data_IF_539424183433
#
_entry.id   IF_539424183433
#
_cell.length_a   1.000
_cell.length_b   1.000
_cell.length_c   1.000
_cell.angle_alpha   90.00
_cell.angle_beta   90.00
_cell.angle_gamma   90.00
#
_symmetry.space_group_name_H-M   'P 1'
#
loop_
_entity.id
_entity.type
_entity.pdbx_description
1 polymer ?
#
# COMPACT_ATOMS: atom_id res chain seq x y z
N UNK A 1 1.75 -0.23 -17.61
CA UNK A 1 1.80 -0.89 -18.94
C UNK A 1 1.92 -2.25 -19.04
N UNK A 2 1.31 -3.23 -19.64
CA UNK A 2 1.26 -4.68 -19.65
C UNK A 2 2.29 -4.50 -20.96
N UNK A 3 3.45 -5.30 -21.09
CA UNK A 3 4.52 -5.71 -22.15
C UNK A 3 4.61 -7.17 -22.58
N UNK A 4 4.00 -7.26 -23.91
CA UNK A 4 4.10 -8.44 -24.47
C UNK A 4 5.23 -9.08 -24.95
N UNK A 5 5.78 -10.29 -25.00
CA UNK A 5 7.06 -10.96 -25.36
C UNK A 5 6.48 -12.12 -25.59
N UNK A 6 7.03 -12.66 -27.32
CA UNK A 6 7.00 -13.89 -28.02
C UNK A 6 7.74 -14.77 -27.44
N UNK A 7 7.47 -16.28 -26.97
CA UNK A 7 7.75 -17.24 -26.42
C UNK A 7 7.84 -17.96 -27.70
N UNK A 8 8.42 -18.36 -28.28
CA UNK A 8 7.99 -19.71 -29.16
C UNK A 8 6.66 -19.71 -29.81
N UNK A 9 6.12 -21.10 -29.27
CA UNK A 9 4.35 -21.36 -29.68
C UNK A 9 3.65 -19.68 -28.64
N UNK A 10 4.31 -19.38 -27.72
CA UNK A 10 3.73 -19.02 -26.44
C UNK A 10 3.88 -16.95 -26.13
N UNK A 11 2.96 -16.85 -25.37
CA UNK A 11 3.37 -15.76 -25.51
C UNK A 11 3.30 -15.14 -23.77
N UNK A 12 4.51 -14.39 -23.13
CA UNK A 12 4.91 -14.13 -21.71
C UNK A 12 4.29 -12.47 -21.65
N UNK A 13 3.27 -11.90 -21.10
CA UNK A 13 2.91 -10.86 -20.55
C UNK A 13 3.18 -10.55 -19.23
N UNK A 14 4.04 -9.18 -19.05
CA UNK A 14 4.56 -8.42 -17.96
C UNK A 14 3.95 -7.37 -17.76
N UNK A 15 3.45 -7.40 -16.54
CA UNK A 15 3.30 -6.17 -15.87
C UNK A 15 3.58 -5.80 -14.67
N UNK A 16 4.16 -4.05 -14.78
CA UNK A 16 5.07 -3.39 -14.25
C UNK A 16 4.32 -2.86 -13.00
N UNK A 17 4.79 -3.25 -11.85
CA UNK A 17 4.17 -3.11 -10.37
C UNK A 17 4.50 -1.78 -9.77
N UNK A 18 5.60 -1.14 -10.74
CA UNK A 18 5.95 0.47 -10.32
C UNK A 18 7.27 0.25 -9.01
N UNK A 19 7.36 1.14 -8.74
CA UNK A 19 8.14 1.47 -7.31
C UNK A 19 7.33 1.12 -6.02
N UNK A 20 7.90 0.76 -5.20
CA UNK A 20 7.44 0.79 -3.73
C UNK A 20 8.05 2.30 -3.38
N UNK A 21 7.83 3.04 -1.71
CA UNK A 21 8.25 3.57 -1.15
C UNK A 21 9.04 3.94 -0.56
N UNK A 22 9.70 3.43 -0.90
CA UNK A 22 11.51 3.27 -0.89
C UNK A 22 12.18 4.02 -2.34
N UNK A 23 11.76 3.48 -3.58
CA UNK A 23 11.87 4.25 -4.80
C UNK A 23 12.12 2.43 -5.42
N UNK A 24 12.29 1.99 -4.86
CA UNK A 24 12.72 0.20 -5.34
C UNK A 24 12.12 -0.06 -6.31
N UNK A 25 12.26 -0.68 -7.39
CA UNK A 25 11.46 -1.24 -8.32
C UNK A 25 10.53 -2.61 -7.87
N UNK A 26 9.61 -2.65 -7.41
CA UNK A 26 8.78 -3.80 -7.55
C UNK A 26 8.23 -4.80 -8.63
N UNK A 27 8.53 -6.46 -7.83
CA UNK A 27 8.43 -7.22 -8.86
C UNK A 27 7.48 -7.22 -10.40
N UNK A 28 8.00 -7.34 -11.50
CA UNK A 28 7.13 -7.33 -12.07
C UNK A 28 5.85 -8.20 -12.51
N UNK A 29 4.88 -8.62 -12.22
CA UNK A 29 4.26 -9.91 -12.58
C UNK A 29 3.91 -10.35 -13.76
N UNK A 30 3.96 -11.74 -14.47
CA UNK A 30 3.97 -12.41 -15.39
C UNK A 30 3.22 -13.31 -15.26
N UNK A 31 2.65 -13.74 -16.50
CA UNK A 31 1.52 -14.66 -16.92
C UNK A 31 1.96 -14.78 -18.63
N UNK A 32 2.28 -16.34 -18.29
CA UNK A 32 2.36 -16.96 -19.59
C UNK A 32 0.83 -17.68 -20.33
N UNK A 33 0.67 -16.95 -21.85
CA UNK A 33 -0.42 -17.60 -22.59
C UNK A 33 -0.39 -18.00 -24.03
N UNK A 34 -1.03 -18.56 -24.07
CA UNK A 34 -1.38 -19.38 -25.23
C UNK A 34 -2.62 -18.85 -26.31
N UNK A 35 -2.05 -18.52 -27.72
CA UNK A 35 -3.20 -18.16 -28.27
C UNK A 35 -4.17 -19.14 -28.50
N UNK A 36 -5.36 -19.61 -28.68
CA UNK A 36 -5.87 -20.42 -29.15
C UNK A 36 -5.81 -20.80 -30.81
N UNK A 37 -5.82 -22.16 -30.79
CA UNK A 37 -5.24 -22.46 -32.60
C UNK A 37 -6.28 -22.50 -33.69
N UNK A 38 -5.71 -22.22 -34.45
CA UNK A 38 -6.88 -22.00 -35.98
C UNK A 38 -6.94 -20.22 -35.92
N UNK A 39 -6.33 -19.08 -35.25
CA UNK A 39 -6.56 -18.02 -34.89
C UNK A 39 -5.21 -17.38 -36.26
N UNK A 40 -6.10 -16.30 -37.27
CA UNK A 40 -4.70 -15.17 -38.19
C UNK A 40 -4.57 -14.55 -37.21
N UNK A 41 -3.08 -14.41 -37.80
CA UNK A 41 -1.59 -12.96 -37.43
C UNK A 41 -2.83 -12.06 -36.42
N UNK A 42 -3.60 -11.44 -37.43
CA UNK A 42 -4.21 -10.13 -36.94
C UNK A 42 -5.07 -10.31 -35.25
N UNK A 43 -5.86 -11.54 -35.41
CA UNK A 43 -6.68 -12.18 -34.66
C UNK A 43 -6.00 -12.14 -33.05
N UNK A 44 -4.83 -12.99 -33.13
CA UNK A 44 -3.67 -13.29 -31.72
C UNK A 44 -3.65 -12.34 -31.40
N UNK A 45 -3.06 -11.21 -32.32
CA UNK A 45 -2.51 -9.59 -31.74
C UNK A 45 -3.55 -8.77 -30.95
N UNK A 46 -4.85 -9.10 -31.32
CA UNK A 46 -6.13 -8.65 -30.47
C UNK A 46 -6.62 -9.45 -29.78
N UNK A 47 -6.25 -10.51 -29.44
CA UNK A 47 -6.36 -11.43 -28.70
C UNK A 47 -5.91 -11.31 -27.56
N UNK A 48 -4.46 -11.03 -27.39
CA UNK A 48 -3.03 -10.75 -26.40
C UNK A 48 -2.81 -9.50 -25.89
N UNK A 49 -3.50 -8.54 -26.53
CA UNK A 49 -4.12 -7.51 -26.20
C UNK A 49 -5.59 -6.47 -25.02
N UNK A 50 -6.39 -7.93 -25.33
CA UNK A 50 -7.43 -8.63 -24.58
C UNK A 50 -6.75 -8.96 -23.26
N UNK A 51 -5.98 -10.23 -23.42
CA UNK A 51 -5.09 -10.70 -22.28
C UNK A 51 -4.61 -9.70 -21.81
N UNK A 52 -3.79 -8.99 -22.37
CA UNK A 52 -2.46 -7.98 -21.52
C UNK A 52 -3.56 -6.82 -20.85
N UNK A 53 -4.46 -6.36 -21.25
CA UNK A 53 -5.21 -5.14 -20.07
C UNK A 53 -6.42 -6.41 -19.26
N UNK A 54 -6.64 -7.53 -19.41
CA UNK A 54 -7.41 -8.57 -18.30
C UNK A 54 -5.91 -8.33 -17.06
N UNK A 55 -5.07 -9.35 -17.67
CA UNK A 55 -4.14 -9.56 -16.83
C UNK A 55 -3.39 -7.60 -15.50
N UNK A 56 -3.30 -6.96 -16.75
CA UNK A 56 -3.41 -5.72 -15.89
C UNK A 56 -4.57 -5.57 -14.89
N UNK A 57 -5.55 -5.27 -15.14
CA UNK A 57 -6.51 -5.41 -14.15
C UNK A 57 -6.66 -6.75 -12.86
N UNK A 58 -6.65 -7.85 -13.37
CA UNK A 58 -5.83 -8.33 -12.23
C UNK A 58 -5.14 -7.86 -11.22
N UNK A 59 -3.88 -7.71 -11.87
CA UNK A 59 -2.71 -7.25 -11.12
C UNK A 59 -3.08 -5.90 -10.09
N UNK A 60 -3.90 -4.66 -10.82
CA UNK A 60 -4.03 -3.67 -9.83
C UNK A 60 -5.21 -4.32 -9.16
N UNK A 61 -5.69 -4.89 -9.39
CA UNK A 61 -6.91 -5.52 -7.87
C UNK A 61 -6.58 -6.83 -7.20
N UNK A 62 -5.69 -7.50 -7.71
CA UNK A 62 -5.05 -8.62 -6.41
C UNK A 62 -4.89 -7.80 -5.43
N UNK A 63 -5.27 -7.84 -4.02
CA UNK A 63 -4.55 -7.09 -3.27
C UNK A 63 -3.46 -7.76 -2.64
N UNK A 64 -2.28 -7.25 -2.38
CA UNK A 64 -1.05 -7.39 -1.66
C UNK A 64 -1.45 -8.09 -0.96
N UNK A 65 -1.35 -9.37 -0.18
CA UNK A 65 -1.28 -9.64 0.96
C UNK A 65 -1.08 -8.29 1.66
N UNK A 66 -1.76 -8.01 3.06
CA UNK A 66 -1.78 -7.10 3.77
C UNK A 66 -0.26 -6.98 4.74
N UNK A 67 0.30 -8.36 4.71
CA UNK A 67 1.52 -8.43 5.36
C UNK A 67 2.30 -7.69 4.71
N UNK A 68 2.39 -8.14 3.48
CA UNK A 68 3.73 -7.09 2.43
C UNK A 68 3.57 -5.67 2.09
N UNK A 69 2.63 -5.27 2.98
CA UNK A 69 2.45 -3.72 2.46
C UNK A 69 3.13 -2.81 3.79
N UNK A 70 3.78 -1.78 3.13
CA UNK A 70 3.82 -1.01 4.36
C UNK A 70 2.90 -0.16 4.87
N UNK A 71 3.56 0.20 6.45
CA UNK A 71 2.76 1.00 7.34
C UNK A 71 2.15 2.20 6.10
N UNK A 72 2.63 2.87 5.70
CA UNK A 72 2.16 3.83 4.80
C UNK A 72 0.94 3.11 3.62
N UNK A 73 1.13 2.45 3.04
CA UNK A 73 0.15 1.77 2.26
C UNK A 73 -0.82 1.78 2.90
N UNK A 74 -0.98 0.57 3.44
CA UNK A 74 -2.01 0.16 4.58
C UNK A 74 -2.95 1.39 5.19
N UNK A 75 -2.21 2.39 5.85
CA UNK A 75 -2.86 3.41 6.42
C UNK A 75 -4.07 4.48 5.01
N UNK A 76 -3.27 4.24 3.94
CA UNK A 76 -4.22 5.14 2.50
C UNK A 76 -5.21 4.00 1.97
N UNK A 77 -4.90 2.19 2.39
CA UNK A 77 -5.84 1.74 2.17
C UNK A 77 -7.30 2.17 3.06
N UNK A 78 -6.98 1.98 4.48
CA UNK A 78 -7.54 1.67 5.83
C UNK A 78 -8.23 3.70 6.08
N UNK A 79 -7.32 4.49 5.39
CA UNK A 79 -8.06 5.44 5.14
C UNK A 79 -9.49 5.58 4.22
N UNK A 80 -9.10 5.00 3.13
CA UNK A 80 -10.30 4.69 1.87
C UNK A 80 -11.31 3.97 2.03
N UNK A 81 -11.05 2.51 2.57
CA UNK A 81 -11.98 1.26 2.64
C UNK A 81 -12.61 0.97 4.20
N UNK A 82 -11.79 1.44 5.42
CA UNK A 82 -12.34 0.60 6.49
C UNK A 82 -12.51 1.51 7.63
N UNK A 83 -12.35 2.53 7.18
CA UNK A 83 -12.26 4.04 8.25
C UNK A 83 -13.60 4.55 8.11
N UNK A 84 -14.26 4.94 6.65
CA UNK A 84 -15.64 5.50 6.49
C UNK A 84 -16.67 4.50 6.79
N UNK A 85 -16.41 3.47 6.63
CA UNK A 85 -17.33 1.92 7.54
C UNK A 85 -17.62 2.19 8.87
N UNK A 86 -16.19 2.47 9.73
CA UNK A 86 -16.53 2.43 11.38
C UNK A 86 -16.25 3.45 11.90
N UNK A 87 -16.10 4.76 11.76
CA UNK A 87 -15.65 6.14 12.30
C UNK A 87 -16.40 6.92 11.49
N UNK A 88 -16.67 8.09 12.43
CA UNK A 88 -17.57 9.20 12.27
C UNK A 88 -16.66 10.16 11.61
N UNK A 89 -17.05 11.11 10.21
CA UNK A 89 -16.04 12.01 9.60
C UNK A 89 -15.01 13.09 10.67
N UNK A 90 -15.89 13.32 11.86
CA UNK A 90 -14.78 14.17 12.90
C UNK A 90 -13.78 13.30 13.05
N UNK A 91 -14.05 12.19 13.31
CA UNK A 91 -12.89 11.00 13.95
C UNK A 91 -11.71 11.05 13.08
N UNK A 92 -12.20 10.52 11.99
CA UNK A 92 -11.03 10.14 10.53
C UNK A 92 -10.38 11.90 10.51
N UNK A 93 -11.08 12.87 10.46
CA UNK A 93 -9.93 14.00 10.03
C UNK A 93 -8.95 14.99 11.38
N UNK A 94 -9.46 13.75 13.04
CA UNK A 94 -8.17 14.13 13.77
C UNK A 94 -7.58 13.12 13.72
N UNK A 95 -7.95 11.57 13.02
CA UNK A 95 -6.89 10.70 12.64
C UNK A 95 -5.97 11.16 12.00
N UNK A 96 -6.24 11.60 10.47
CA UNK A 96 -5.49 12.17 9.59
C UNK A 96 -4.21 13.01 9.98
N UNK A 97 -4.43 14.16 10.83
CA UNK A 97 -3.61 14.60 11.88
C UNK A 97 -2.41 13.87 12.06
N UNK A 98 -3.01 13.00 13.55
CA UNK A 98 -1.96 11.65 13.80
C UNK A 98 -1.34 11.03 13.02
N UNK A 99 -1.78 10.89 11.78
CA UNK A 99 -1.31 9.59 11.09
C UNK A 99 -0.03 10.46 10.21
N UNK A 100 -0.41 12.30 10.12
CA UNK A 100 0.80 12.80 9.35
C UNK A 100 2.12 12.75 10.55
N UNK A 101 1.96 12.69 11.96
CA UNK A 101 2.82 12.42 12.68
C UNK A 101 3.41 10.57 12.89
N UNK A 102 2.57 10.12 12.25
CA UNK A 102 3.12 8.44 11.79
C UNK A 102 3.66 8.14 10.63
N UNK A 103 3.65 9.30 9.70
CA UNK A 103 4.18 8.59 8.42
C UNK A 103 5.69 8.36 8.40
N UNK A 104 5.95 9.91 8.85
CA UNK A 104 7.39 10.00 8.16
C UNK A 104 8.83 9.18 9.16
N UNK A 105 7.56 8.33 10.15
CA UNK A 105 9.03 7.89 11.44
C UNK A 105 8.63 5.81 10.66
N UNK A 106 7.21 5.86 10.79
CA UNK A 106 7.00 4.36 10.79
C UNK A 106 6.47 4.04 9.26
N UNK A 107 6.07 5.13 8.76
CA UNK A 107 5.59 4.09 7.44
C UNK A 107 5.99 3.77 6.59
N UNK A 108 7.61 3.96 6.52
CA UNK A 108 8.40 2.55 5.28
C UNK A 108 8.37 1.25 6.19
N UNK A 109 8.01 1.15 7.27
CA UNK A 109 8.13 -0.41 7.61
C UNK A 109 6.93 -1.41 7.14
N UNK A 110 7.16 -2.56 6.47
CA UNK A 110 6.05 -3.49 6.68
C UNK A 110 5.40 -3.87 7.60
N UNK A 111 4.05 -4.04 7.78
CA UNK A 111 3.69 -4.56 8.77
C UNK A 111 4.26 -5.54 9.30
N UNK A 112 4.72 -6.77 8.55
CA UNK A 112 5.70 -7.82 9.32
C UNK A 112 6.70 -7.52 9.74
N UNK A 113 7.24 -6.28 9.55
CA UNK A 113 9.33 -6.12 9.99
C UNK A 113 8.26 -5.16 11.56
N UNK A 114 7.50 -4.63 11.45
CA UNK A 114 7.25 -3.66 12.71
C UNK A 114 7.32 -4.50 13.91
N UNK A 115 8.44 -4.20 15.09
CA UNK A 115 8.80 -4.43 16.37
C UNK A 115 8.56 -3.39 17.56
N UNK A 116 8.43 -3.72 18.39
CA UNK A 116 8.36 -3.05 19.69
C UNK A 116 9.18 -2.07 20.18
N UNK A 117 10.67 -2.37 19.65
CA UNK A 117 11.44 -1.35 19.49
C UNK A 117 11.42 0.10 18.88
N UNK A 118 10.81 -0.22 17.57
CA UNK A 118 10.04 1.00 16.45
C UNK A 118 9.69 1.97 16.92
N UNK A 119 8.24 1.21 17.50
CA UNK A 119 7.35 2.22 18.62
C UNK A 119 8.25 2.76 19.91
N UNK A 120 8.96 2.35 20.21
CA UNK A 120 9.83 2.98 21.48
C UNK A 120 10.29 3.80 20.81
N UNK A 121 11.47 4.38 20.24
CA UNK A 121 12.02 4.91 18.95
C UNK A 121 11.10 6.08 18.61
N UNK A 122 9.88 5.51 18.38
CA UNK A 122 9.25 6.41 17.31
C UNK A 122 8.21 7.56 18.87
N UNK A 123 7.86 6.89 19.84
CA UNK A 123 7.99 7.66 21.05
C UNK A 123 8.71 8.46 21.43
N UNK A 124 9.52 8.41 21.55
CA UNK A 124 10.46 9.04 22.15
C UNK A 124 11.12 10.49 21.40
N UNK A 125 11.13 9.82 19.93
CA UNK A 125 11.20 11.09 19.36
C UNK A 125 10.13 11.69 19.18
N UNK A 126 8.72 11.34 19.26
CA UNK A 126 7.59 12.02 18.99
C UNK A 126 7.74 13.66 20.59
N UNK A 127 7.45 13.05 21.42
CA UNK A 127 8.02 13.39 22.55
C UNK A 127 9.19 14.73 22.68
N UNK A 128 10.20 15.04 21.62
CA UNK A 128 10.89 15.86 21.08
C UNK A 128 10.33 16.84 20.08
N UNK A 129 9.03 16.44 19.41
CA UNK A 129 8.37 17.18 18.43
C UNK A 129 7.94 18.26 18.95
N UNK A 130 8.03 19.82 18.50
CA UNK A 130 7.80 21.22 19.15
C UNK A 130 5.96 21.39 18.42
N UNK A 131 5.11 21.45 18.77
CA UNK A 131 4.14 21.89 18.30
C UNK A 131 4.40 23.27 17.62
N UNK A 132 3.56 23.67 16.25
CA UNK A 132 3.70 24.51 15.72
C UNK A 132 3.22 25.39 16.18
N UNK A 133 2.03 25.28 17.00
CA UNK A 133 1.33 26.13 17.25
C UNK A 133 1.40 27.03 18.52
N UNK A 134 1.45 25.78 19.61
CA UNK A 134 2.36 26.16 21.30
C UNK A 134 3.80 26.44 21.20
N UNK A 135 4.65 26.36 20.54
CA UNK A 135 5.91 26.48 20.25
C UNK A 135 6.45 25.50 22.09
N UNK A 136 5.66 24.47 22.15
CA UNK A 136 6.01 23.42 23.33
C UNK A 136 6.46 22.09 22.75
N UNK A 137 6.70 21.33 23.34
CA UNK A 137 6.56 19.82 23.14
C UNK A 137 5.19 19.41 23.29
N UNK A 138 5.03 17.94 22.31
CA UNK A 138 3.07 17.77 22.41
C UNK A 138 3.09 16.67 23.53
N UNK A 139 2.07 17.60 24.21
CA UNK A 139 1.30 17.31 25.62
C UNK A 139 1.12 15.83 25.03
N UNK A 140 1.14 14.87 26.80
CA UNK A 140 1.06 13.97 26.70
C UNK A 140 -0.45 13.36 26.35
N UNK A 141 -1.22 13.88 26.46
CA UNK A 141 -2.92 13.90 25.76
C UNK A 141 -3.05 13.63 24.17
N UNK A 142 -1.90 14.53 23.49
CA UNK A 142 -1.80 14.73 21.79
C UNK A 142 -1.08 12.95 21.65
N UNK A 143 -0.16 12.32 22.41
CA UNK A 143 0.94 11.60 22.09
C UNK A 143 0.06 10.33 22.52
N UNK A 144 -0.88 10.24 23.36
CA UNK A 144 -1.99 9.28 23.75
C UNK A 144 -3.38 9.20 22.60
N UNK A 145 -3.21 10.05 21.61
CA UNK A 145 -4.40 10.44 20.65
C UNK A 145 -3.45 9.65 19.37
N UNK A 146 -2.20 9.95 18.92
CA UNK A 146 -1.45 9.57 18.29
C UNK A 146 -1.38 8.08 18.73
N UNK A 147 -1.31 7.27 19.50
CA UNK A 147 -1.09 5.85 19.88
C UNK A 147 -2.31 5.29 19.82
N UNK A 148 -3.48 5.90 20.00
CA UNK A 148 -4.90 4.93 19.81
C UNK A 148 -5.30 4.82 18.53
N UNK A 149 -5.16 6.31 17.23
CA UNK A 149 -4.85 6.21 16.13
C UNK A 149 -4.40 5.07 15.74
N UNK A 150 -2.81 5.00 16.10
CA UNK A 150 -2.41 4.08 15.58
C UNK A 150 -2.34 2.28 15.98
N UNK A 151 -3.07 2.45 17.19
CA UNK A 151 -3.94 1.22 17.82
C UNK A 151 -4.71 0.93 16.73
N UNK A 152 -5.24 1.78 16.71
CA UNK A 152 -6.84 1.36 15.81
C UNK A 152 -6.38 0.60 14.43
N UNK A 153 -5.50 1.44 13.72
CA UNK A 153 -4.87 1.17 12.35
C UNK A 153 -4.35 -0.19 12.70
N UNK A 154 -3.63 -0.88 13.68
CA UNK A 154 -2.68 -1.56 13.55
C UNK A 154 -3.47 -3.28 14.20
N UNK A 155 -5.08 -3.01 15.05
CA UNK A 155 -5.84 -3.82 14.93
C UNK A 155 -6.75 -4.36 13.90
N UNK A 156 -6.64 -3.26 13.06
CA UNK A 156 -7.71 -3.51 11.71
C UNK A 156 -7.12 -4.11 10.78
N UNK A 157 -5.54 -4.20 10.68
CA UNK A 157 -4.44 -4.40 9.72
C UNK A 157 -4.33 -6.33 10.57
N UNK A 158 -4.44 -6.81 11.65
CA UNK A 158 -4.69 -8.52 11.92
C UNK A 158 -5.19 -8.96 11.71
N UNK A 159 -6.94 -8.77 11.47
CA UNK A 159 -8.72 -9.25 11.01
C UNK A 159 -7.99 -9.19 9.87
#
# INVERSE_FOLDING_TARGET
MASIRKRGSSYLIVVSMGYDYNGKRIKPQQKTVHPPEGLTPRQVEKWLNEQAVLFERECRHTPQPVQQLTLAKYIDLWLTDIAPGKLAKSTIRRDRQDIERILPMLGHYKLTELRPEHFRNFYAELRKVISPDTKKPLSEYTIEGVHATLCSILSDAVE
#
